data_IF_825676624699
#
_entry.id   IF_825676624699
#
_cell.length_a   1.000
_cell.length_b   1.000
_cell.length_c   1.000
_cell.angle_alpha   90.00
_cell.angle_beta   90.00
_cell.angle_gamma   90.00
#
_symmetry.space_group_name_H-M   'P 1'
#
loop_
_entity.id
_entity.type
_entity.pdbx_description
1 polymer ?
#
# COMPACT_ATOMS: atom_id res chain seq x y z
N UNK A 1 -28.31 59.03 38.27
CA UNK A 1 -27.24 59.56 39.05
C UNK A 1 -26.17 57.90 39.38
N UNK A 2 -25.13 57.49 39.19
CA UNK A 2 -23.84 57.75 38.71
C UNK A 2 -23.13 56.64 38.70
N UNK A 3 -21.69 56.53 37.54
CA UNK A 3 -21.02 55.71 37.74
C UNK A 3 -19.96 56.34 38.98
N UNK A 4 -18.84 55.66 39.99
CA UNK A 4 -17.67 55.87 39.49
C UNK A 4 -17.09 54.52 39.10
N UNK A 5 -15.40 54.88 38.52
CA UNK A 5 -14.49 53.61 38.42
C UNK A 5 -13.66 53.18 39.64
N UNK A 6 -13.31 51.89 39.05
CA UNK A 6 -11.67 51.44 39.60
C UNK A 6 -10.64 51.60 40.89
N UNK A 7 -10.23 51.06 41.57
CA UNK A 7 -8.75 50.25 41.03
C UNK A 7 -8.76 48.43 41.63
N UNK A 8 -8.13 47.74 40.45
CA UNK A 8 -6.97 46.99 40.43
C UNK A 8 -6.36 46.36 41.60
N UNK A 9 -6.34 44.52 41.74
CA UNK A 9 -4.93 44.19 41.69
C UNK A 9 -5.57 42.64 41.85
N UNK A 10 -5.27 41.85 40.89
CA UNK A 10 -5.29 40.43 40.73
C UNK A 10 -3.97 40.34 41.45
N UNK A 11 -3.57 39.53 42.42
CA UNK A 11 -2.62 38.30 42.17
C UNK A 11 -3.01 36.98 42.70
N UNK A 12 -4.01 36.12 42.52
CA UNK A 12 -3.66 34.90 43.64
C UNK A 12 -3.90 33.32 42.85
N UNK A 13 -4.29 33.76 41.28
CA UNK A 13 -4.86 32.56 40.04
C UNK A 13 -3.75 32.36 39.70
N UNK A 14 -2.63 32.98 39.55
CA UNK A 14 -1.41 32.66 38.11
C UNK A 14 -0.44 31.73 38.74
N UNK A 15 -0.83 31.08 39.44
CA UNK A 15 0.68 29.74 39.99
C UNK A 15 0.49 28.75 39.56
N UNK A 16 -1.21 28.49 39.68
CA UNK A 16 -1.48 27.11 39.84
C UNK A 16 -1.89 26.08 38.22
N UNK A 17 -1.73 27.53 37.65
CA UNK A 17 -2.61 27.18 36.10
C UNK A 17 -1.32 27.26 35.34
N UNK A 18 -0.06 27.95 35.59
CA UNK A 18 1.12 28.03 34.34
C UNK A 18 2.06 26.57 35.06
N UNK A 19 1.46 26.15 36.14
CA UNK A 19 2.34 24.64 36.86
C UNK A 19 1.59 23.81 35.85
N UNK A 20 0.04 23.94 35.89
CA UNK A 20 -0.36 22.66 34.78
C UNK A 20 -0.21 23.07 33.03
N UNK A 21 -0.17 23.64 32.82
CA UNK A 21 0.51 24.34 31.57
C UNK A 21 1.92 23.53 30.80
N UNK A 22 2.58 23.87 32.12
CA UNK A 22 4.14 23.33 31.74
C UNK A 22 4.28 22.14 31.93
N UNK A 23 3.56 21.12 32.96
CA UNK A 23 3.13 20.09 32.90
C UNK A 23 3.18 19.04 32.19
N UNK A 24 2.39 19.83 30.57
CA UNK A 24 1.98 19.82 29.29
C UNK A 24 2.73 20.14 28.48
N UNK A 25 3.74 20.79 28.62
CA UNK A 25 5.25 21.37 28.07
C UNK A 25 6.00 20.18 27.85
N UNK A 26 6.38 18.92 26.54
CA UNK A 26 7.36 18.42 26.67
C UNK A 26 8.48 18.94 26.85
N UNK A 27 9.35 18.19 27.62
CA UNK A 27 10.71 19.11 27.69
C UNK A 27 11.24 19.53 26.13
N UNK A 28 11.28 20.97 26.20
CA UNK A 28 11.96 21.41 24.90
C UNK A 28 13.22 21.35 25.09
N UNK A 29 13.94 19.38 25.15
CA UNK A 29 15.28 19.41 24.83
C UNK A 29 14.98 18.61 23.95
N UNK A 30 14.36 18.99 22.62
CA UNK A 30 15.00 18.68 21.11
C UNK A 30 16.46 18.51 21.36
N UNK A 31 17.21 17.61 21.03
CA UNK A 31 18.49 17.38 21.03
C UNK A 31 18.14 18.19 19.32
N UNK A 32 18.07 18.86 18.46
CA UNK A 32 18.10 19.72 17.38
C UNK A 32 17.62 18.58 16.36
N UNK A 33 16.13 18.25 16.14
CA UNK A 33 15.39 17.35 15.85
C UNK A 33 15.89 17.85 14.33
N UNK A 34 16.99 17.88 13.52
CA UNK A 34 17.27 17.43 11.78
C UNK A 34 15.56 17.44 11.41
N UNK A 35 15.46 18.36 10.32
CA UNK A 35 14.58 18.52 10.33
C UNK A 35 14.15 16.77 8.97
N UNK A 36 13.19 15.97 9.11
CA UNK A 36 13.27 14.78 8.42
C UNK A 36 13.80 15.15 7.34
N UNK A 37 15.15 13.99 7.22
CA UNK A 37 15.61 13.97 5.48
C UNK A 37 14.79 14.60 4.56
N UNK A 38 14.83 15.19 3.31
CA UNK A 38 13.70 15.22 2.22
C UNK A 38 13.62 13.84 1.47
N UNK A 39 12.49 13.57 1.33
CA UNK A 39 11.97 12.44 0.88
C UNK A 39 13.10 12.33 -0.56
N UNK A 40 13.36 10.82 -0.34
CA UNK A 40 14.57 10.26 -1.52
C UNK A 40 13.77 10.51 -3.13
N UNK A 41 14.49 11.22 -3.85
CA UNK A 41 14.16 11.00 -5.15
C UNK A 41 13.18 9.78 -5.78
N UNK A 42 12.28 10.19 -6.18
CA UNK A 42 11.38 9.06 -6.82
C UNK A 42 11.83 7.79 -7.32
N UNK A 43 11.67 6.76 -7.29
CA UNK A 43 12.43 5.84 -7.76
C UNK A 43 12.02 6.09 -9.18
N UNK A 44 12.70 5.28 -10.54
CA UNK A 44 12.29 5.38 -11.46
C UNK A 44 10.86 3.72 -11.42
N UNK A 45 10.09 4.24 -12.38
CA UNK A 45 9.96 3.09 -12.16
C UNK A 45 10.48 2.23 -12.67
N UNK A 46 9.71 0.82 -12.63
CA UNK A 46 10.51 -0.96 -13.13
C UNK A 46 10.14 -0.69 -14.49
N UNK A 47 11.35 -0.67 -15.15
CA UNK A 47 11.53 -0.81 -16.59
C UNK A 47 11.19 -2.11 -17.40
N UNK A 48 11.27 -2.63 -19.02
CA UNK A 48 11.69 -4.06 -19.08
C UNK A 48 12.92 -4.00 -19.32
N UNK A 49 13.67 -3.46 -19.16
CA UNK A 49 15.04 -3.97 -18.62
C UNK A 49 15.59 -4.58 -17.21
N UNK A 50 15.25 -3.47 -16.55
CA UNK A 50 15.05 -3.69 -14.91
C UNK A 50 14.38 -4.98 -15.01
N UNK A 51 13.14 -5.29 -14.76
CA UNK A 51 12.50 -6.86 -15.44
C UNK A 51 13.54 -7.52 -15.64
N UNK A 52 14.22 -7.72 -16.77
CA UNK A 52 14.91 -8.54 -17.54
C UNK A 52 16.36 -8.82 -16.58
N UNK A 53 16.64 -8.01 -15.88
CA UNK A 53 17.87 -8.14 -14.88
C UNK A 53 17.72 -9.09 -13.69
N UNK A 54 16.05 -8.91 -13.19
CA UNK A 54 15.81 -10.27 -12.38
C UNK A 54 15.62 -11.14 -12.68
N UNK A 55 15.36 -11.97 -14.23
CA UNK A 55 15.23 -12.94 -14.66
C UNK A 55 16.51 -13.78 -15.11
N UNK A 56 16.44 -15.01 -14.75
CA UNK A 56 17.27 -15.92 -15.60
C UNK A 56 17.06 -16.80 -16.70
N UNK A 57 18.11 -17.76 -16.83
CA UNK A 57 17.94 -18.53 -18.18
C UNK A 57 16.28 -18.86 -18.07
N UNK A 58 16.09 -18.82 -19.53
CA UNK A 58 14.67 -19.63 -19.50
C UNK A 58 13.44 -18.71 -18.79
N UNK A 59 13.31 -17.43 -18.45
CA UNK A 59 12.93 -16.30 -17.78
C UNK A 59 12.55 -16.94 -16.69
N UNK A 60 13.29 -17.48 -15.56
CA UNK A 60 12.62 -18.27 -14.04
C UNK A 60 13.18 -16.86 -13.17
N UNK A 61 12.12 -16.38 -13.00
CA UNK A 61 12.49 -15.38 -11.90
C UNK A 61 13.68 -15.18 -10.43
N UNK A 62 14.86 -15.75 -10.32
CA UNK A 62 15.94 -15.75 -9.64
C UNK A 62 15.62 -14.32 -8.39
N UNK A 63 15.56 -13.57 -8.67
CA UNK A 63 15.78 -12.06 -7.69
C UNK A 63 13.92 -11.98 -7.28
N UNK A 64 13.30 -12.01 -6.41
CA UNK A 64 11.69 -12.16 -6.56
C UNK A 64 12.09 -10.89 -5.09
N UNK A 65 12.90 -11.50 -4.62
CA UNK A 65 12.83 -9.93 -3.43
C UNK A 65 13.18 -8.95 -3.56
N UNK A 66 14.41 -8.07 -4.84
CA UNK A 66 14.97 -7.46 -5.47
C UNK A 66 13.76 -6.55 -6.07
N UNK A 67 13.52 -7.69 -7.06
CA UNK A 67 11.87 -7.41 -7.73
C UNK A 67 10.71 -6.62 -6.69
N UNK A 68 10.60 -6.87 -5.87
CA UNK A 68 9.50 -6.62 -5.00
C UNK A 68 9.90 -5.21 -4.01
N UNK A 69 11.21 -4.81 -3.81
CA UNK A 69 11.78 -3.66 -3.45
C UNK A 69 11.76 -2.88 -4.42
N UNK A 70 12.06 -2.77 -5.76
CA UNK A 70 12.12 -2.13 -6.87
C UNK A 70 10.65 -1.15 -7.29
N UNK A 71 9.83 -2.46 -7.01
CA UNK A 71 8.29 -1.99 -7.30
C UNK A 71 7.99 -1.16 -6.14
N UNK A 72 8.21 -1.54 -4.70
CA UNK A 72 7.70 -0.60 -3.16
C UNK A 72 7.94 0.88 -3.85
N UNK A 73 9.37 1.10 -4.43
CA UNK A 73 10.06 2.36 -4.47
C UNK A 73 9.70 3.33 -5.66
N UNK A 74 9.92 2.29 -6.50
CA UNK A 74 9.48 3.03 -7.93
C UNK A 74 8.01 2.73 -8.64
N UNK A 75 7.05 1.81 -8.43
CA UNK A 75 6.11 1.03 -8.94
C UNK A 75 6.68 0.31 -10.15
N UNK A 76 5.76 0.49 -11.01
CA UNK A 76 5.81 -0.31 -12.25
C UNK A 76 5.32 0.09 -13.44
N UNK A 77 5.90 0.27 -14.52
CA UNK A 77 5.39 1.23 -16.17
C UNK A 77 4.14 0.31 -15.88
N UNK A 78 3.53 1.20 -16.83
CA UNK A 78 1.87 0.75 -17.09
C UNK A 78 1.82 -0.54 -18.28
N UNK A 79 2.67 -0.97 -19.00
CA UNK A 79 2.47 -1.38 -20.32
C UNK A 79 3.14 -2.57 -19.46
N UNK A 80 4.09 -2.87 -18.53
CA UNK A 80 4.57 -4.05 -17.52
C UNK A 80 3.43 -4.59 -16.38
N UNK A 81 2.86 -4.23 -15.85
CA UNK A 81 1.71 -4.67 -14.63
C UNK A 81 0.83 -5.74 -14.99
N UNK A 82 0.82 -6.19 -16.11
CA UNK A 82 -0.15 -7.49 -16.57
C UNK A 82 0.92 -8.38 -16.48
N UNK A 83 2.38 -8.55 -16.42
CA UNK A 83 3.15 -9.75 -16.47
C UNK A 83 3.79 -9.38 -15.17
N UNK A 84 4.06 -8.29 -14.36
CA UNK A 84 5.19 -8.31 -13.01
C UNK A 84 3.92 -8.23 -11.77
N UNK A 85 2.57 -8.12 -12.12
CA UNK A 85 1.55 -8.28 -10.94
C UNK A 85 1.25 -9.97 -10.74
N UNK A 86 2.17 -10.56 -11.87
CA UNK A 86 1.43 -11.67 -11.83
C UNK A 86 2.59 -12.47 -10.97
N UNK A 87 3.75 -11.55 -10.54
CA UNK A 87 4.96 -12.28 -9.73
C UNK A 87 4.81 -11.79 -8.14
N UNK A 88 3.93 -10.70 -8.02
CA UNK A 88 3.87 -10.32 -7.21
C UNK A 88 2.43 -11.24 -6.26
N UNK A 89 1.36 -11.15 -7.23
CA UNK A 89 0.33 -11.83 -6.41
C UNK A 89 0.43 -13.36 -6.46
N UNK A 90 1.63 -14.08 -6.43
CA UNK A 90 2.11 -15.81 -6.84
C UNK A 90 1.17 -16.04 -7.23
N UNK A 91 0.35 -16.03 -8.60
CA UNK A 91 0.06 -16.87 -9.36
C UNK A 91 0.89 -17.87 -9.89
N UNK A 92 2.05 -18.06 -9.38
CA UNK A 92 2.74 -18.84 -10.26
C UNK A 92 3.61 -19.45 -8.90
N UNK A 93 3.94 -20.56 -8.67
CA UNK A 93 4.88 -20.87 -8.21
C UNK A 93 6.33 -20.66 -7.62
N UNK A 94 7.38 -20.36 -7.22
CA UNK A 94 8.76 -20.16 -7.11
C UNK A 94 9.47 -20.91 -8.14
N UNK A 95 10.26 -20.24 -9.23
CA UNK A 95 11.15 -21.32 -9.64
C UNK A 95 10.64 -21.49 -11.38
N UNK A 96 9.64 -21.44 -12.06
CA UNK A 96 8.90 -21.74 -13.09
C UNK A 96 9.65 -21.30 -14.46
N UNK A 97 9.92 -21.11 -15.18
CA UNK A 97 10.17 -21.27 -16.82
C UNK A 97 9.44 -19.94 -17.43
N UNK A 98 9.84 -19.55 -18.11
CA UNK A 98 8.50 -18.35 -19.01
C UNK A 98 7.52 -19.69 -19.26
N UNK A 99 8.10 -20.92 -20.33
CA UNK A 99 7.20 -22.11 -20.72
C UNK A 99 5.84 -22.68 -19.88
N UNK A 100 6.86 -22.63 -18.51
CA UNK A 100 5.90 -23.77 -17.80
C UNK A 100 5.11 -22.18 -17.01
N UNK A 101 5.44 -21.17 -16.66
CA UNK A 101 4.26 -20.17 -16.63
C UNK A 101 3.20 -19.71 -17.66
N UNK A 102 3.56 -20.55 -18.91
CA UNK A 102 2.12 -20.09 -19.94
C UNK A 102 1.42 -21.19 -19.83
N UNK A 103 1.93 -22.45 -19.49
CA UNK A 103 1.58 -23.74 -19.55
C UNK A 103 0.57 -23.62 -18.16
N UNK A 104 1.13 -22.79 -16.76
CA UNK A 104 0.03 -22.99 -15.72
C UNK A 104 -1.00 -22.19 -16.05
N UNK A 105 -0.52 -20.85 -16.82
CA UNK A 105 -1.82 -20.22 -16.90
C UNK A 105 -2.99 -20.75 -17.48
N UNK A 106 -2.77 -21.32 -18.19
CA UNK A 106 -3.64 -22.26 -19.76
C UNK A 106 -4.61 -23.02 -18.41
N UNK A 107 -3.32 -24.04 -17.63
CA UNK A 107 -4.50 -25.18 -16.55
C UNK A 107 -5.36 -24.36 -15.56
N UNK A 108 -5.11 -23.09 -15.22
CA UNK A 108 -5.71 -22.17 -14.22
C UNK A 108 -6.66 -21.31 -14.91
N UNK A 109 -6.77 -20.95 -16.14
CA UNK A 109 -7.90 -20.65 -16.57
C UNK A 109 -8.83 -21.65 -17.13
N UNK A 110 -8.48 -23.03 -17.21
CA UNK A 110 -9.40 -23.88 -17.32
C UNK A 110 -9.86 -24.55 -16.15
N UNK A 111 -8.96 -24.52 -15.26
CA UNK A 111 -10.27 -24.62 -14.19
C UNK A 111 -10.87 -24.09 -13.42
N UNK A 112 -10.60 -22.52 -13.80
CA UNK A 112 -11.43 -21.40 -13.05
C UNK A 112 -13.14 -21.08 -14.31
N UNK A 113 -12.55 -22.04 -15.60
CA UNK A 113 -13.86 -21.92 -16.26
C UNK A 113 -14.73 -23.25 -15.95
N UNK A 114 -14.45 -24.22 -15.28
CA UNK A 114 -14.79 -25.89 -14.91
C UNK A 114 -15.45 -24.82 -13.11
N UNK A 115 -15.06 -23.98 -12.94
CA UNK A 115 -15.44 -23.75 -11.44
C UNK A 115 -16.58 -22.70 -11.70
N UNK A 116 -16.40 -21.81 -12.74
CA UNK A 116 -17.86 -21.05 -13.25
C UNK A 116 -18.82 -21.86 -13.82
N UNK A 117 -18.79 -22.69 -14.36
CA UNK A 117 -20.04 -23.31 -14.77
C UNK A 117 -20.62 -24.46 -13.73
N UNK A 118 -19.58 -24.40 -13.02
CA UNK A 118 -20.20 -25.59 -11.54
C UNK A 118 -20.65 -24.94 -10.50
N UNK A 119 -20.39 -23.65 -10.47
CA UNK A 119 -21.09 -22.35 -9.43
C UNK A 119 -22.34 -22.22 -10.01
N UNK A 120 -22.31 -21.97 -11.70
CA UNK A 120 -23.45 -21.23 -11.98
C UNK A 120 -24.96 -22.52 -12.18
N UNK A 121 -24.48 -23.75 -11.87
CA UNK A 121 -25.01 -24.87 -11.64
C UNK A 121 -25.73 -24.99 -10.36
N UNK A 122 -25.45 -24.36 -9.51
CA UNK A 122 -25.75 -24.71 -8.15
C UNK A 122 -26.14 -23.61 -7.83
N UNK A 123 -25.88 -22.57 -8.23
CA UNK A 123 -26.36 -20.75 -7.13
C UNK A 123 -27.36 -20.60 -7.85
N UNK A 124 -28.60 -19.99 -6.79
CA UNK A 124 -29.55 -19.65 -7.14
C UNK A 124 -29.32 -18.07 -7.64
N UNK A 125 -29.91 -18.25 -9.26
CA UNK A 125 -29.29 -16.97 -9.94
C UNK A 125 -29.74 -15.30 -9.20
N UNK A 126 -30.66 -15.36 -8.52
CA UNK A 126 -30.49 -13.87 -7.66
C UNK A 126 -29.31 -13.69 -6.72
N UNK A 127 -29.22 -14.73 -6.11
CA UNK A 127 -27.52 -14.70 -4.89
C UNK A 127 -26.39 -14.17 -6.13
N UNK A 128 -26.55 -14.76 -7.42
CA UNK A 128 -25.29 -14.45 -8.08
C UNK A 128 -25.24 -12.88 -8.58
N UNK A 129 -26.45 -12.41 -8.91
CA UNK A 129 -27.11 -11.38 -8.91
C UNK A 129 -26.86 -10.38 -8.40
N UNK A 130 -26.92 -10.44 -6.78
CA UNK A 130 -26.58 -9.49 -5.72
C UNK A 130 -24.77 -9.64 -5.45
N UNK A 131 -24.31 -10.64 -5.78
CA UNK A 131 -22.85 -10.55 -5.66
C UNK A 131 -22.27 -9.76 -6.58
N UNK A 132 -22.65 -10.22 -7.54
CA UNK A 132 -22.70 -9.30 -8.78
C UNK A 132 -22.51 -7.89 -9.24
N UNK A 133 -23.72 -7.31 -8.61
CA UNK A 133 -23.76 -6.46 -7.84
C UNK A 133 -23.31 -5.51 -7.00
N UNK A 134 -23.14 -5.92 -5.79
CA UNK A 134 -21.81 -5.92 -4.78
C UNK A 134 -20.70 -5.43 -5.61
N UNK A 135 -20.04 -6.26 -6.42
CA UNK A 135 -18.64 -5.90 -6.52
C UNK A 135 -18.70 -5.12 -7.50
N UNK A 136 -19.46 -4.38 -8.62
CA UNK A 136 -19.78 -3.50 -9.37
C UNK A 136 -19.72 -1.72 -8.67
N UNK A 137 -20.44 -1.95 -7.17
CA UNK A 137 -20.29 -0.70 -6.57
C UNK A 137 -18.89 -0.04 -5.78
N UNK A 138 -17.69 -1.02 -5.82
CA UNK A 138 -16.45 -0.81 -5.57
C UNK A 138 -15.47 -0.49 -6.70
#
# INVERSE_FOLDING_TARGET
SALPVAPVLFPQVGRTLARAQAALAWPEGTPAVSPPPPPPPPCAPLSDADLRSYLGPGGRLLRPQDLRLHVFHGGVEPGLRKVVWRYLLNVFPAGLTGQERLSHLRLKAAEYSSLKVALAARAAPAELAQVAAAVRKD
#
